data_IF_257974566036
#
_entry.id   IF_257974566036
#
_cell.length_a   1.000
_cell.length_b   1.000
_cell.length_c   1.000
_cell.angle_alpha   90.00
_cell.angle_beta   90.00
_cell.angle_gamma   90.00
#
_symmetry.space_group_name_H-M   'P 1'
#
loop_
_entity.id
_entity.type
_entity.pdbx_description
1 polymer ?
#
# COMPACT_ATOMS: atom_id res chain seq x y z
N UNK A 1 -2.77 27.43 -13.61
CA UNK A 1 -3.64 26.75 -12.40
C UNK A 1 -4.29 25.36 -13.23
N UNK A 2 -4.40 24.43 -12.40
CA UNK A 2 -4.38 23.03 -13.81
C UNK A 2 -5.78 23.50 -14.74
N UNK A 3 -6.49 24.45 -14.46
CA UNK A 3 -7.84 25.57 -15.05
C UNK A 3 -7.43 25.42 -16.51
N UNK A 4 -5.99 26.43 -16.50
CA UNK A 4 -5.51 27.13 -17.66
C UNK A 4 -5.20 26.20 -18.64
N UNK A 5 -4.81 24.59 -18.15
CA UNK A 5 -3.92 23.75 -18.60
C UNK A 5 -5.24 22.59 -19.40
N UNK A 6 -6.86 23.15 -19.23
CA UNK A 6 -7.74 22.01 -19.44
C UNK A 6 -7.76 20.74 -18.71
N UNK A 7 -7.18 20.63 -17.82
CA UNK A 7 -6.63 19.21 -17.01
C UNK A 7 -8.02 19.14 -15.86
N UNK A 8 -8.90 18.34 -16.10
CA UNK A 8 -9.66 17.83 -14.91
C UNK A 8 -9.47 17.62 -13.76
N UNK A 9 -9.55 17.85 -12.88
CA UNK A 9 -9.42 17.14 -11.31
C UNK A 9 -10.39 17.30 -10.38
N UNK A 10 -10.49 16.56 -9.61
CA UNK A 10 -11.59 16.59 -8.11
C UNK A 10 -10.76 16.09 -6.82
N UNK A 11 -11.40 16.58 -5.33
CA UNK A 11 -10.52 16.11 -4.35
C UNK A 11 -11.11 15.22 -4.13
N UNK A 12 -10.23 14.08 -3.64
CA UNK A 12 -10.39 12.76 -2.66
C UNK A 12 -11.28 13.25 -1.28
N UNK A 13 -12.25 13.09 -1.77
CA UNK A 13 -13.18 12.85 -0.57
C UNK A 13 -12.90 12.38 0.64
N UNK A 14 -13.17 12.92 1.98
CA UNK A 14 -12.98 12.20 3.18
C UNK A 14 -11.42 12.12 3.71
N UNK A 15 -10.45 12.03 2.93
CA UNK A 15 -9.05 12.43 2.52
C UNK A 15 -8.54 13.42 3.98
N UNK A 16 -7.74 12.46 5.16
CA UNK A 16 -7.15 13.50 5.84
C UNK A 16 -5.60 13.60 5.83
N UNK A 17 -5.42 13.26 4.40
CA UNK A 17 -3.60 13.21 4.14
C UNK A 17 -3.92 13.08 2.55
N UNK A 18 -2.60 13.92 2.09
CA UNK A 18 -2.46 14.45 0.77
C UNK A 18 -1.37 13.24 0.18
N UNK A 19 -0.85 12.02 1.24
CA UNK A 19 -0.28 11.17 0.49
C UNK A 19 -1.01 9.99 -0.40
N UNK A 20 -2.08 9.90 -0.88
CA UNK A 20 -2.80 9.23 -1.43
C UNK A 20 -2.33 7.78 -1.38
N UNK A 21 -1.27 7.82 -2.46
CA UNK A 21 -0.34 6.46 -2.58
C UNK A 21 0.04 5.49 -0.98
N UNK A 22 -0.03 6.19 0.01
CA UNK A 22 0.27 5.21 0.92
C UNK A 22 -0.84 4.66 1.77
N UNK A 23 -1.71 4.89 1.37
CA UNK A 23 -2.95 4.41 2.00
C UNK A 23 -4.02 3.72 0.98
N UNK A 24 -4.42 4.19 -0.49
CA UNK A 24 -5.42 4.17 -0.85
C UNK A 24 -5.15 2.34 -1.49
N UNK A 25 -5.77 1.07 -1.67
CA UNK A 25 -6.23 0.50 -2.47
C UNK A 25 -4.81 0.44 -3.41
N UNK A 26 -4.76 -1.21 -4.05
CA UNK A 26 -3.87 -1.20 -5.55
C UNK A 26 -4.50 -2.00 -6.06
N UNK A 27 -5.00 -1.49 -7.52
CA UNK A 27 -5.74 -1.77 -8.25
C UNK A 27 -5.21 -3.24 -9.17
N UNK A 28 -5.18 -4.49 -8.89
CA UNK A 28 -4.90 -5.61 -9.87
C UNK A 28 -5.23 -6.06 -11.03
N UNK A 29 -6.73 -5.74 -11.29
CA UNK A 29 -7.46 -6.01 -12.52
C UNK A 29 -8.66 -4.52 -12.65
N UNK A 30 -9.20 -4.06 -13.58
CA UNK A 30 -10.22 -2.88 -13.74
C UNK A 30 -10.73 -2.99 -12.67
N UNK A 31 -11.90 -4.23 -12.31
CA UNK A 31 -12.23 -3.25 -10.65
C UNK A 31 -12.01 -4.04 -9.64
N UNK A 32 -10.65 -4.51 -9.60
CA UNK A 32 -10.73 -5.69 -8.22
C UNK A 32 -9.06 -4.50 -7.57
N UNK A 33 -9.75 -4.49 -6.43
CA UNK A 33 -8.53 -3.09 -5.41
C UNK A 33 -8.55 -4.08 -4.58
N UNK A 34 -7.48 -4.40 -3.94
CA UNK A 34 -6.62 -4.93 -2.82
C UNK A 34 -6.36 -3.70 -1.72
N UNK A 35 -6.89 -3.45 -0.97
CA UNK A 35 -6.76 -2.73 0.43
C UNK A 35 -6.00 -3.33 1.49
N UNK A 36 -5.27 -3.04 1.11
CA UNK A 36 -4.05 -2.99 3.10
C UNK A 36 -4.46 -2.77 3.79
N UNK A 37 -3.67 -2.48 5.30
CA UNK A 37 -3.96 -1.80 6.38
C UNK A 37 -3.01 -1.09 6.14
N UNK A 38 -3.53 0.67 6.21
CA UNK A 38 -2.42 1.65 6.59
C UNK A 38 -2.35 1.45 8.00
N UNK A 39 -1.08 1.21 8.72
CA UNK A 39 -0.91 1.65 10.01
C UNK A 39 0.57 1.79 10.32
N UNK A 40 1.36 3.04 9.57
CA UNK A 40 2.49 3.40 9.63
C UNK A 40 3.33 3.66 11.22
N UNK A 41 3.82 3.09 11.76
CA UNK A 41 4.96 2.79 13.14
C UNK A 41 4.96 4.57 13.52
N UNK A 42 5.25 5.37 12.68
CA UNK A 42 5.73 6.68 12.58
C UNK A 42 4.79 7.53 12.98
N UNK A 43 3.06 7.46 12.48
CA UNK A 43 2.25 7.83 13.00
C UNK A 43 1.56 7.58 14.38
N UNK A 44 1.97 7.36 15.02
CA UNK A 44 0.87 6.39 16.55
C UNK A 44 1.36 7.21 18.07
N UNK A 45 1.19 8.56 17.65
CA UNK A 45 1.50 9.37 18.54
C UNK A 45 -0.15 10.40 18.50
N UNK A 46 -0.79 10.50 19.86
CA UNK A 46 -2.17 10.59 19.95
C UNK A 46 -2.41 12.03 18.53
N UNK A 47 -1.13 13.01 18.59
CA UNK A 47 -1.43 14.27 17.57
C UNK A 47 -1.47 13.51 16.23
N UNK A 48 -0.71 12.86 15.69
CA UNK A 48 -0.61 11.96 14.13
C UNK A 48 -1.91 10.69 14.13
N UNK A 49 -2.34 10.45 15.09
CA UNK A 49 -3.35 9.50 14.73
C UNK A 49 -4.35 9.98 13.89
N UNK A 50 -4.81 11.02 14.54
CA UNK A 50 -6.24 11.38 13.57
C UNK A 50 -5.59 12.20 12.34
N UNK A 51 -4.77 12.03 11.95
CA UNK A 51 -4.36 12.11 10.39
C UNK A 51 -4.34 11.05 9.37
N UNK A 52 -4.77 9.61 10.20
CA UNK A 52 -4.92 8.70 9.41
C UNK A 52 -6.13 8.52 8.72
N UNK A 53 -6.17 8.90 7.24
CA UNK A 53 -7.51 8.56 6.73
C UNK A 53 -8.31 7.69 6.53
N UNK A 54 -9.30 7.57 7.03
CA UNK A 54 -10.19 6.25 6.90
C UNK A 54 -10.65 6.02 5.49
N UNK A 55 -9.66 4.78 5.04
CA UNK A 55 -9.67 4.29 3.87
C UNK A 55 -10.91 3.58 3.11
N UNK A 56 -12.17 3.03 4.21
CA UNK A 56 -13.31 2.62 3.73
C UNK A 56 -13.85 3.55 3.64
N UNK A 57 -13.89 4.62 4.36
CA UNK A 57 -15.20 5.72 4.04
C UNK A 57 -14.78 6.53 3.15
N UNK A 58 -13.67 6.91 2.49
CA UNK A 58 -13.26 7.10 1.11
C UNK A 58 -13.21 6.23 -0.06
N UNK A 59 -13.28 5.12 -0.01
CA UNK A 59 -14.05 3.86 -1.11
C UNK A 59 -15.38 4.00 -1.47
N UNK A 60 -16.15 4.18 -0.20
CA UNK A 60 -17.39 3.98 -0.29
C UNK A 60 -17.98 4.77 -0.63
N UNK A 61 -17.33 6.22 -0.67
CA UNK A 61 -18.22 8.15 -0.91
C UNK A 61 -17.34 7.62 -2.44
N UNK A 62 -16.30 7.03 -3.08
CA UNK A 62 -16.01 7.09 -4.82
C UNK A 62 -16.32 5.88 -5.44
N UNK A 63 -17.22 4.59 -4.88
CA UNK A 63 -17.50 3.98 -5.31
C UNK A 63 -16.71 2.70 -5.46
N UNK A 64 -15.88 2.65 -5.09
CA UNK A 64 -14.84 1.44 -5.16
C UNK A 64 -15.12 0.20 -4.27
N UNK A 65 -15.00 -0.99 -4.96
CA UNK A 65 -15.26 -1.94 -3.95
C UNK A 65 -13.84 -2.89 -3.83
N UNK A 66 -13.66 -3.16 -2.66
CA UNK A 66 -12.03 -3.39 -2.29
C UNK A 66 -12.20 -4.94 -1.42
N UNK A 67 -11.00 -5.24 -1.48
CA UNK A 67 -10.69 -6.60 -0.99
C UNK A 67 -9.75 -6.44 0.06
N UNK A 68 -10.84 -6.36 1.83
CA UNK A 68 -9.81 -5.99 2.65
C UNK A 68 -8.66 -7.13 2.99
N UNK A 69 -7.88 -6.73 3.57
CA UNK A 69 -6.97 -7.57 4.03
C UNK A 69 -6.06 -6.25 5.44
N UNK A 70 -5.67 -8.32 6.25
CA UNK A 70 -4.86 -7.54 7.29
C UNK A 70 -3.69 -6.90 7.50
N UNK A 71 -3.04 -7.49 6.59
CA UNK A 71 -1.45 -7.05 6.06
C UNK A 71 -1.27 -5.62 6.23
N UNK A 72 -0.56 -5.25 6.96
CA UNK A 72 0.00 -3.71 7.20
C UNK A 72 0.75 -3.69 6.10
N UNK A 73 0.36 -2.74 5.16
CA UNK A 73 1.42 -1.99 3.91
C UNK A 73 1.27 -0.58 3.44
N UNK A 74 2.45 0.47 3.66
CA UNK A 74 2.68 1.16 3.49
C UNK A 74 3.13 1.45 1.69
N UNK A 75 2.16 2.27 0.56
CA UNK A 75 2.09 2.24 -0.07
C UNK A 75 3.23 2.73 -0.70
N UNK A 76 3.76 3.63 -0.21
CA UNK A 76 5.56 3.70 -0.59
C UNK A 76 6.39 3.48 -0.41
N UNK A 77 6.29 1.92 0.28
CA UNK A 77 7.24 1.22 0.17
C UNK A 77 6.92 -0.10 -1.10
N UNK A 78 6.08 0.54 -2.02
CA UNK A 78 5.86 -0.34 -2.74
C UNK A 78 5.54 -0.24 -4.31
N UNK A 79 5.94 -0.69 -5.30
CA UNK A 79 5.91 -0.84 -6.49
C UNK A 79 4.96 -1.86 -7.29
N UNK A 80 3.81 -1.67 -7.77
CA UNK A 80 3.23 -2.19 -8.38
C UNK A 80 2.97 -2.47 -9.85
N UNK A 81 3.34 -3.51 -10.74
CA UNK A 81 2.93 -3.91 -11.78
C UNK A 81 2.24 -4.75 -12.16
N UNK A 82 1.93 -5.47 -13.60
CA UNK A 82 0.47 -6.71 -14.07
C UNK A 82 0.87 -8.02 -12.93
N UNK A 83 2.21 -8.37 -13.24
CA UNK A 83 3.12 -9.42 -12.50
C UNK A 83 3.98 -9.64 -12.03
N UNK A 84 4.51 -8.40 -11.68
CA UNK A 84 5.48 -8.52 -10.29
C UNK A 84 5.29 -6.84 -9.23
N UNK A 85 5.99 -7.17 -8.45
CA UNK A 85 5.88 -5.98 -7.29
C UNK A 85 7.12 -6.03 -7.06
N UNK A 86 7.93 -5.01 -6.49
CA UNK A 86 9.25 -4.01 -5.98
C UNK A 86 8.71 -3.53 -4.58
N UNK A 87 8.95 -4.25 -3.41
CA UNK A 87 8.89 -3.89 -1.90
C UNK A 87 9.82 -3.85 -0.96
N UNK A 88 10.02 -3.29 0.06
CA UNK A 88 10.96 -2.93 0.96
C UNK A 88 10.74 -4.27 1.75
N UNK A 89 11.73 -4.46 2.83
CA UNK A 89 11.66 -5.57 3.58
C UNK A 89 11.00 -5.09 5.06
N UNK A 90 10.76 -3.97 4.83
CA UNK A 90 9.48 -3.79 5.86
C UNK A 90 8.53 -4.43 6.19
N UNK A 91 7.46 -4.92 5.10
CA UNK A 91 6.70 -6.03 5.16
C UNK A 91 6.59 -7.29 6.32
N UNK A 92 7.64 -7.61 6.29
CA UNK A 92 8.06 -8.54 7.31
C UNK A 92 8.12 -7.83 8.75
N UNK A 93 8.17 -6.81 8.61
CA UNK A 93 8.93 -6.27 10.18
C UNK A 93 7.61 -5.55 10.77
N UNK A 94 6.57 -5.27 9.56
CA UNK A 94 5.02 -4.62 10.54
C UNK A 94 4.05 -5.50 10.38
N UNK A 95 4.52 -6.86 9.80
CA UNK A 95 3.63 -7.80 9.85
C UNK A 95 4.34 -9.60 10.83
N UNK A 96 4.80 -8.56 11.55
CA UNK A 96 5.43 -10.34 12.74
C UNK A 96 4.48 -11.24 12.72
N UNK A 97 3.29 -11.15 12.68
CA UNK A 97 1.80 -11.92 12.87
C UNK A 97 2.28 -13.59 11.82
N UNK A 98 3.26 -12.76 10.86
CA UNK A 98 3.02 -13.77 9.57
C UNK A 98 4.02 -14.50 9.05
N UNK A 99 4.47 -16.04 9.28
CA UNK A 99 5.53 -16.56 8.85
C UNK A 99 5.93 -15.96 7.41
N UNK A 100 7.43 -15.84 7.14
CA UNK A 100 7.67 -14.95 5.82
C UNK A 100 7.24 -15.71 4.59
N UNK A 101 7.36 -17.04 4.36
CA UNK A 101 6.54 -18.01 3.01
C UNK A 101 5.24 -17.44 2.79
N UNK A 102 4.62 -17.57 3.91
CA UNK A 102 3.32 -17.62 4.18
C UNK A 102 2.50 -15.65 3.80
N UNK A 103 3.56 -14.44 4.21
CA UNK A 103 3.57 -13.77 3.96
C UNK A 103 3.29 -13.57 2.18
N UNK A 104 4.20 -13.47 1.76
CA UNK A 104 5.01 -14.19 0.29
C UNK A 104 3.91 -14.21 -0.61
N UNK A 105 3.24 -15.49 -0.29
CA UNK A 105 2.10 -16.35 -1.11
C UNK A 105 0.84 -15.76 -0.66
N UNK A 106 0.03 -14.88 0.27
CA UNK A 106 -0.32 -13.82 0.53
C UNK A 106 -0.37 -12.94 -0.76
N UNK A 107 0.77 -12.26 -0.57
CA UNK A 107 0.90 -11.26 -1.08
C UNK A 107 1.09 -11.52 -2.76
N UNK A 108 1.65 -12.61 -3.21
CA UNK A 108 1.15 -13.52 -4.40
C UNK A 108 -0.58 -13.50 -4.77
N UNK A 109 -1.22 -14.03 -4.05
CA UNK A 109 -2.79 -14.34 -4.55
C UNK A 109 -3.18 -12.75 -4.64
N UNK A 110 -3.16 -12.12 -3.13
CA UNK A 110 -3.91 -10.32 -3.10
C UNK A 110 -3.31 -9.53 -4.23
N UNK A 111 -2.36 -9.51 -4.77
CA UNK A 111 -1.61 -8.58 -5.75
C UNK A 111 -1.55 -9.46 -6.89
N UNK A 112 -1.61 -10.28 -7.78
CA UNK A 112 -2.02 -11.43 -8.76
C UNK A 112 -1.12 -10.83 -9.45
N UNK A 113 0.46 -11.52 -8.77
CA UNK A 113 1.95 -11.66 -8.99
C UNK A 113 2.21 -12.67 -9.07
N UNK A 114 3.60 -12.86 -9.58
CA UNK A 114 4.17 -14.06 -10.10
C UNK A 114 5.46 -14.04 -9.65
N UNK A 115 5.96 -13.14 -9.35
CA UNK A 115 7.34 -12.92 -9.09
C UNK A 115 7.56 -11.71 -7.82
N UNK A 116 8.79 -11.06 -6.96
CA UNK A 116 8.64 -10.25 -6.48
C UNK A 116 10.54 -9.50 -6.14
N UNK A 117 10.45 -8.33 -5.98
CA UNK A 117 11.57 -8.12 -5.71
C UNK A 117 12.06 -7.45 -4.37
N UNK A 118 12.58 -7.59 -3.39
CA UNK A 118 12.44 -7.32 -2.01
C UNK A 118 13.93 -6.85 -1.88
N UNK A 119 13.87 -4.81 -1.54
CA UNK A 119 15.18 -4.30 -1.01
C UNK A 119 15.21 -4.08 0.41
N UNK A 120 16.21 -3.82 0.89
CA UNK A 120 16.28 -4.10 2.27
C UNK A 120 16.30 -2.45 3.12
N UNK A 121 15.75 -2.50 3.42
CA UNK A 121 15.05 -0.98 4.26
C UNK A 121 16.40 -0.67 5.28
N UNK A 122 17.47 -1.43 5.62
CA UNK A 122 17.96 -1.22 6.44
C UNK A 122 20.01 -0.69 5.97
N UNK A 123 20.54 0.34 6.18
CA UNK A 123 21.86 0.66 5.40
C UNK A 123 22.47 -0.08 6.62
N UNK A 124 22.06 -0.92 7.28
CA UNK A 124 23.36 -1.66 7.86
C UNK A 124 23.44 -3.00 7.32
N UNK A 125 22.82 -3.48 6.18
CA UNK A 125 22.80 -5.11 5.60
C UNK A 125 23.02 -5.30 4.27
N UNK A 126 24.41 -4.67 4.34
CA UNK A 126 24.74 -5.42 2.73
C UNK A 126 24.65 -6.40 2.42
N UNK A 127 23.83 -7.03 1.95
CA UNK A 127 22.89 -8.50 1.27
C UNK A 127 21.62 -8.31 0.53
N UNK A 128 22.42 -8.80 -0.50
CA UNK A 128 21.47 -9.55 -1.73
C UNK A 128 20.06 -8.62 -1.99
N UNK A 129 19.95 -8.51 -2.96
CA UNK A 129 18.95 -7.83 -3.94
C UNK A 129 18.19 -9.59 -3.64
N UNK A 130 17.11 -9.99 -3.03
CA UNK A 130 15.94 -11.39 -3.43
C UNK A 130 15.14 -11.13 -4.14
N UNK A 131 15.29 -11.98 -5.82
CA UNK A 131 14.24 -12.13 -6.39
C UNK A 131 13.67 -13.71 -5.66
N UNK A 132 12.19 -13.51 -5.52
CA UNK A 132 11.69 -13.99 -5.00
C UNK A 132 10.53 -14.73 -5.86
#
# INVERSE_FOLDING_TARGET
MLTDCNINFALLPKTKDVWAVDYMPIQTELNKFARFTYNPSYLQTKKLLKTISDVDAICSHICINTIKTDIILDGGNVTHWTNKVIMTDRIFVDNPQYERKQLIKKLYELLQITNSTLFPNNRATSQVIQTV
#
